data_IF_326203573826
#
_entry.id   IF_326203573826
#
_cell.length_a   1.000
_cell.length_b   1.000
_cell.length_c   1.000
_cell.angle_alpha   90.00
_cell.angle_beta   90.00
_cell.angle_gamma   90.00
#
_symmetry.space_group_name_H-M   'P 1'
#
loop_
_entity.id
_entity.type
_entity.pdbx_description
1 polymer ?
#
# COMPACT_ATOMS: atom_id res chain seq x y z
N UNK A 1 -19.05 82.56 -28.01
CA UNK A 1 -19.85 83.17 -27.39
C UNK A 1 -19.64 81.69 -26.28
N UNK A 2 -18.63 81.65 -25.07
CA UNK A 2 -19.57 80.25 -24.58
C UNK A 2 -20.42 80.90 -23.22
N UNK A 3 -21.20 80.25 -22.50
CA UNK A 3 -20.88 79.32 -21.73
C UNK A 3 -21.83 78.07 -21.60
N UNK A 4 -21.45 76.48 -21.08
CA UNK A 4 -21.08 76.87 -19.82
C UNK A 4 -21.52 75.01 -19.37
N UNK A 5 -20.96 74.22 -18.69
CA UNK A 5 -21.90 73.16 -17.70
C UNK A 5 -22.59 71.97 -18.33
N UNK A 6 -21.03 70.94 -17.78
CA UNK A 6 -20.81 69.35 -17.47
C UNK A 6 -21.47 69.61 -16.33
N UNK A 7 -22.50 68.56 -15.81
CA UNK A 7 -22.98 67.86 -14.55
C UNK A 7 -23.58 66.53 -14.87
N UNK A 8 -22.66 65.01 -15.16
CA UNK A 8 -23.39 63.62 -15.17
C UNK A 8 -24.11 63.33 -13.61
N UNK A 9 -25.30 62.99 -14.19
CA UNK A 9 -26.02 63.13 -12.62
C UNK A 9 -27.00 61.20 -12.94
N UNK A 10 -26.19 60.57 -12.34
CA UNK A 10 -26.75 59.51 -11.17
C UNK A 10 -27.91 58.90 -12.09
N UNK A 11 -27.94 57.82 -12.90
CA UNK A 11 -28.59 56.70 -13.26
C UNK A 11 -28.94 55.85 -11.90
N UNK A 12 -29.56 55.53 -11.28
CA UNK A 12 -30.22 54.39 -10.20
C UNK A 12 -31.16 53.42 -11.20
N UNK A 13 -30.74 52.54 -11.64
CA UNK A 13 -32.11 51.35 -11.44
C UNK A 13 -31.92 50.39 -10.77
N UNK A 14 -33.40 50.98 -9.79
CA UNK A 14 -33.95 50.30 -8.91
C UNK A 14 -34.31 48.67 -9.59
N UNK A 15 -33.44 47.98 -9.84
CA UNK A 15 -34.10 46.75 -10.22
C UNK A 15 -35.06 45.82 -9.08
N UNK A 16 -35.98 45.43 -9.05
CA UNK A 16 -37.00 44.69 -8.93
C UNK A 16 -36.39 43.62 -8.79
N UNK A 17 -36.25 43.00 -7.19
CA UNK A 17 -35.67 41.36 -7.29
C UNK A 17 -36.97 40.79 -6.39
N UNK A 18 -38.15 40.94 -7.13
CA UNK A 18 -38.38 39.41 -6.49
C UNK A 18 -38.20 38.31 -6.36
N UNK A 19 -37.74 37.71 -5.57
CA UNK A 19 -36.75 35.94 -5.79
C UNK A 19 -37.57 35.80 -4.27
N UNK A 20 -38.68 34.95 -4.29
CA UNK A 20 -38.84 33.73 -3.90
C UNK A 20 -38.19 33.02 -2.62
N UNK A 21 -37.24 33.52 -1.44
CA UNK A 21 -36.28 33.07 -0.76
C UNK A 21 -36.51 31.76 -0.34
N UNK A 22 -36.76 30.71 -1.02
CA UNK A 22 -37.45 29.38 -0.45
C UNK A 22 -36.14 28.45 -0.59
N UNK A 23 -34.72 29.22 0.24
CA UNK A 23 -33.58 28.57 0.37
C UNK A 23 -33.78 26.97 1.74
N UNK A 24 -34.43 26.46 1.48
CA UNK A 24 -33.62 25.48 2.18
C UNK A 24 -32.50 25.09 2.69
N UNK A 25 -32.11 25.23 3.68
CA UNK A 25 -30.83 24.84 4.20
C UNK A 25 -31.06 23.85 4.41
N UNK A 26 -29.89 23.31 3.64
CA UNK A 26 -29.67 21.88 4.07
C UNK A 26 -29.09 21.53 5.33
N UNK A 27 -29.64 20.82 6.59
CA UNK A 27 -29.48 20.98 7.51
C UNK A 27 -28.32 19.82 7.68
N UNK A 28 -27.19 19.61 8.46
CA UNK A 28 -26.29 18.93 8.27
C UNK A 28 -26.61 17.35 8.57
N UNK A 29 -27.81 17.20 8.99
CA UNK A 29 -28.38 16.05 8.91
C UNK A 29 -28.96 15.09 7.59
N UNK A 30 -28.68 15.60 6.49
CA UNK A 30 -29.07 15.65 5.34
C UNK A 30 -27.72 15.19 4.20
N UNK A 31 -26.62 14.74 4.68
CA UNK A 31 -25.42 14.58 4.43
C UNK A 31 -24.87 13.49 5.48
N UNK A 32 -25.49 12.32 4.94
CA UNK A 32 -24.84 10.77 5.42
C UNK A 32 -24.16 10.89 6.57
N UNK A 33 -24.68 10.45 8.19
CA UNK A 33 -23.66 9.80 8.98
C UNK A 33 -22.92 9.23 8.54
N UNK A 34 -21.39 9.24 9.28
CA UNK A 34 -20.52 8.63 9.15
C UNK A 34 -19.86 8.65 10.10
N UNK A 35 -20.23 9.10 11.73
CA UNK A 35 -20.13 8.90 12.63
C UNK A 35 -21.36 9.48 13.71
N UNK A 36 -21.95 7.90 13.94
CA UNK A 36 -22.34 8.34 15.71
C UNK A 36 -23.22 7.60 15.55
N UNK A 37 -23.81 6.54 15.42
CA UNK A 37 -25.19 6.22 15.73
C UNK A 37 -25.67 5.05 15.79
N UNK A 38 -24.60 3.55 16.28
CA UNK A 38 -25.00 2.44 17.41
C UNK A 38 -24.37 2.23 18.48
N UNK A 39 -24.59 2.57 19.48
CA UNK A 39 -24.89 2.64 20.94
C UNK A 39 -25.84 2.59 21.34
N UNK A 40 -27.07 1.88 21.22
CA UNK A 40 -28.06 1.62 22.02
C UNK A 40 -28.28 0.12 22.08
N UNK A 41 -27.93 -0.23 23.52
CA UNK A 41 -28.01 -1.77 24.10
C UNK A 41 -26.64 -2.79 24.16
N UNK A 42 -25.68 -1.91 24.83
CA UNK A 42 -24.41 -3.09 25.56
C UNK A 42 -25.28 -3.72 26.66
N UNK A 43 -24.93 -4.53 27.27
CA UNK A 43 -25.52 -4.73 28.68
C UNK A 43 -24.43 -4.92 29.32
N UNK A 44 -24.60 -4.59 30.45
CA UNK A 44 -22.70 -4.45 31.53
C UNK A 44 -22.31 -6.05 32.08
N UNK A 45 -21.21 -5.75 31.58
CA UNK A 45 -20.66 -7.44 31.98
C UNK A 45 -19.30 -7.55 31.38
N UNK A 46 -17.98 -7.38 32.03
CA UNK A 46 -16.88 -7.59 32.00
C UNK A 46 -15.65 -7.14 30.44
N UNK A 47 -15.45 -6.57 30.56
CA UNK A 47 -14.40 -5.67 30.12
C UNK A 47 -14.46 -3.97 29.95
N UNK A 48 -14.44 -3.35 30.42
CA UNK A 48 -14.39 -1.91 30.61
C UNK A 48 -12.62 -1.28 29.82
N UNK A 49 -12.35 -1.14 28.63
CA UNK A 49 -11.37 -0.69 28.39
C UNK A 49 -11.56 0.49 28.26
N UNK A 50 -10.78 1.15 29.03
CA UNK A 50 -9.89 2.81 29.85
C UNK A 50 -10.47 3.52 28.59
N UNK A 51 -11.21 4.10 27.68
CA UNK A 51 -11.40 5.45 27.03
C UNK A 51 -10.26 6.38 27.43
N UNK A 52 -9.36 6.74 27.54
CA UNK A 52 -8.87 7.64 27.79
C UNK A 52 -8.58 8.74 26.43
N UNK A 53 -8.86 9.79 26.51
CA UNK A 53 -8.86 10.75 25.13
C UNK A 53 -9.66 10.23 23.57
N UNK A 54 -10.63 9.32 23.86
CA UNK A 54 -11.40 9.38 22.23
C UNK A 54 -10.22 8.19 21.57
N UNK A 55 -9.04 7.93 21.87
CA UNK A 55 -8.15 6.73 20.99
C UNK A 55 -8.71 5.51 22.06
N UNK A 56 -9.12 4.80 21.29
CA UNK A 56 -9.21 3.30 21.53
C UNK A 56 -7.50 2.88 21.42
N UNK A 57 -6.94 2.82 22.38
CA UNK A 57 -5.44 1.95 22.09
C UNK A 57 -5.42 0.61 21.93
N UNK A 58 -6.75 -0.20 21.93
CA UNK A 58 -6.60 -1.46 21.75
C UNK A 58 -6.95 -1.59 19.73
N UNK A 59 -7.61 -0.27 19.22
CA UNK A 59 -7.60 -0.26 17.95
C UNK A 59 -6.68 0.44 17.13
N UNK A 60 -5.57 1.20 17.86
CA UNK A 60 -4.21 2.13 17.43
C UNK A 60 -3.11 0.44 17.31
N UNK A 61 -3.38 -0.14 18.34
CA UNK A 61 -2.49 -1.82 18.33
C UNK A 61 -2.60 -2.58 17.21
N UNK A 62 -3.81 -2.93 16.82
CA UNK A 62 -4.61 -3.54 15.63
C UNK A 62 -3.80 -2.99 14.57
N UNK A 63 -3.69 -1.33 14.13
CA UNK A 63 -3.94 -0.28 13.39
C UNK A 63 -2.15 -0.69 12.74
N UNK A 64 -0.91 -0.57 14.02
CA UNK A 64 0.11 -1.22 13.95
C UNK A 64 0.28 -2.29 13.44
N UNK A 65 -0.55 -3.53 13.99
CA UNK A 65 -0.13 -4.79 13.48
C UNK A 65 -0.33 -5.15 12.66
N UNK A 66 -1.87 -4.44 12.38
CA UNK A 66 -2.25 -4.73 10.63
C UNK A 66 -1.18 -3.63 9.59
N UNK A 67 -0.72 -2.69 10.08
CA UNK A 67 0.39 -1.89 8.88
C UNK A 67 1.86 -2.72 8.60
N UNK A 68 1.84 -4.12 9.67
CA UNK A 68 3.28 -4.50 9.10
C UNK A 68 4.30 -4.22 10.30
N UNK A 69 3.41 -3.84 11.76
CA UNK A 69 4.50 -3.45 12.57
C UNK A 69 4.54 -4.84 13.40
N UNK A 70 4.96 -5.82 12.63
CA UNK A 70 5.78 -6.87 13.96
C UNK A 70 6.42 -6.56 14.24
N UNK A 71 6.68 -6.67 16.14
CA UNK A 71 7.15 -5.57 16.81
C UNK A 71 8.57 -7.24 16.86
N UNK A 72 9.52 -6.64 16.15
CA UNK A 72 11.20 -7.34 15.84
C UNK A 72 11.92 -7.57 14.71
N UNK A 73 10.66 -7.41 13.76
CA UNK A 73 11.83 -7.19 12.05
C UNK A 73 11.34 -5.85 11.72
N UNK A 74 12.59 -6.22 10.99
CA UNK A 74 12.94 -4.60 10.46
C UNK A 74 12.40 -4.25 8.93
N UNK A 75 11.80 -5.21 8.52
CA UNK A 75 11.55 -5.52 7.13
C UNK A 75 9.78 -5.56 7.16
N UNK A 76 8.96 -5.16 6.36
CA UNK A 76 7.44 -5.83 5.98
C UNK A 76 7.27 -6.96 6.23
N UNK A 77 6.07 -7.46 6.83
CA UNK A 77 5.89 -9.10 6.92
C UNK A 77 4.97 -9.19 5.67
N UNK A 78 4.52 -8.47 4.93
CA UNK A 78 3.81 -9.10 3.82
C UNK A 78 4.92 -9.26 2.41
N UNK A 79 5.72 -8.37 2.55
CA UNK A 79 6.67 -8.43 1.35
C UNK A 79 7.72 -9.51 1.36
N UNK A 80 7.94 -9.45 2.78
CA UNK A 80 8.93 -10.91 3.07
C UNK A 80 8.11 -12.29 2.76
N UNK A 81 6.81 -12.47 3.31
CA UNK A 81 6.84 -13.18 3.32
C UNK A 81 5.97 -13.85 1.60
N UNK A 82 5.31 -12.91 0.99
CA UNK A 82 5.53 -12.48 -0.25
C UNK A 82 6.17 -12.67 -1.00
N UNK A 83 7.66 -12.65 -0.54
CA UNK A 83 9.00 -13.01 -1.40
C UNK A 83 8.93 -14.39 -1.43
N UNK A 84 9.39 -15.16 -0.07
CA UNK A 84 9.40 -16.44 -0.13
C UNK A 84 8.34 -17.35 -0.64
N UNK A 85 6.58 -16.69 -0.61
CA UNK A 85 5.66 -17.59 -1.64
C UNK A 85 6.19 -17.78 -2.97
N UNK A 86 6.93 -16.44 -3.50
CA UNK A 86 7.21 -16.51 -4.75
C UNK A 86 8.38 -17.33 -5.20
N UNK A 87 9.12 -17.79 -4.13
CA UNK A 87 10.44 -18.06 -4.80
C UNK A 87 10.58 -19.38 -4.23
N UNK A 88 9.73 -19.69 -3.75
CA UNK A 88 9.49 -21.47 -3.17
C UNK A 88 9.14 -22.40 -3.88
N UNK A 89 9.55 -22.02 -5.17
CA UNK A 89 9.58 -23.12 -6.50
C UNK A 89 10.98 -23.53 -6.55
N UNK A 90 12.34 -22.46 -6.01
CA UNK A 90 14.00 -22.83 -5.76
C UNK A 90 13.69 -23.57 -4.54
N UNK A 91 14.96 -24.35 -4.49
CA UNK A 91 15.80 -24.52 -3.01
C UNK A 91 16.12 -22.92 -2.73
N UNK A 92 15.56 -23.38 -0.74
CA UNK A 92 16.34 -21.82 -0.21
C UNK A 92 17.82 -22.32 -0.01
N UNK A 93 18.92 -21.09 -0.19
CA UNK A 93 20.36 -21.37 0.66
C UNK A 93 20.32 -20.89 2.11
N UNK A 94 19.46 -19.33 2.27
CA UNK A 94 19.46 -19.04 3.19
C UNK A 94 18.49 -17.73 3.08
N UNK A 95 17.89 -17.23 4.19
CA UNK A 95 17.08 -15.80 4.48
C UNK A 95 17.21 -15.49 5.59
N UNK A 96 17.61 -14.49 5.81
CA UNK A 96 17.95 -13.50 7.13
C UNK A 96 16.53 -12.28 7.16
N UNK A 97 15.83 -12.58 7.92
CA UNK A 97 14.25 -11.96 8.61
C UNK A 97 15.21 -10.51 8.66
N UNK A 98 16.25 -10.17 9.66
CA UNK A 98 16.61 -8.87 10.06
C UNK A 98 16.83 -8.12 9.12
N UNK A 99 17.64 -8.57 8.19
CA UNK A 99 18.61 -7.90 7.02
C UNK A 99 17.50 -7.42 5.74
N UNK A 100 16.22 -8.36 6.24
CA UNK A 100 15.67 -8.39 4.69
C UNK A 100 16.23 -9.27 3.46
N UNK A 101 17.23 -10.39 3.59
CA UNK A 101 17.91 -11.16 2.52
C UNK A 101 17.52 -12.27 2.24
N UNK A 102 17.46 -12.91 1.02
CA UNK A 102 16.83 -14.23 1.34
C UNK A 102 17.19 -14.34 -0.64
N UNK A 103 17.79 -15.45 -0.42
CA UNK A 103 18.96 -16.27 -1.12
C UNK A 103 18.53 -17.72 -1.39
N UNK A 104 18.70 -18.16 -2.92
CA UNK A 104 18.53 -19.70 -3.32
C UNK A 104 19.31 -20.18 -3.67
N UNK A 105 19.66 -21.38 -3.50
CA UNK A 105 20.49 -22.22 -4.06
C UNK A 105 20.05 -22.08 -6.04
N UNK A 106 21.43 -22.74 -6.44
CA UNK A 106 21.23 -23.47 -8.49
C UNK A 106 20.04 -24.19 -8.49
N UNK A 107 18.90 -23.18 -8.88
CA UNK A 107 17.72 -24.71 -9.71
C UNK A 107 17.71 -24.44 -11.11
N UNK A 108 17.78 -25.61 -11.61
CA UNK A 108 17.76 -25.82 -12.82
C UNK A 108 16.17 -26.42 -13.17
N UNK A 109 15.60 -25.67 -13.88
CA UNK A 109 14.31 -26.01 -14.57
C UNK A 109 14.28 -27.19 -15.57
N UNK A 110 12.95 -27.65 -14.84
CA UNK A 110 12.73 -29.15 -15.95
C UNK A 110 12.52 -29.25 -17.53
N UNK A 111 12.27 -27.85 -17.82
CA UNK A 111 12.54 -27.61 -19.26
C UNK A 111 14.04 -27.63 -20.17
N UNK A 112 14.90 -27.04 -19.46
CA UNK A 112 16.57 -27.08 -19.18
C UNK A 112 17.51 -27.35 -18.55
N UNK A 113 17.71 -28.55 -19.60
CA UNK A 113 19.08 -29.17 -18.93
C UNK A 113 20.27 -28.31 -18.81
N UNK A 114 20.71 -27.57 -19.66
CA UNK A 114 21.98 -26.69 -19.60
C UNK A 114 21.84 -25.14 -18.67
N UNK A 115 20.87 -25.44 -18.70
CA UNK A 115 20.99 -24.14 -17.91
C UNK A 115 19.99 -23.83 -15.79
N UNK A 116 20.95 -22.95 -15.25
CA UNK A 116 20.83 -23.01 -13.84
C UNK A 116 20.53 -21.81 -13.59
N UNK A 117 19.63 -21.25 -12.38
CA UNK A 117 19.17 -19.93 -11.99
C UNK A 117 19.43 -20.07 -10.76
N UNK A 118 20.12 -18.92 -10.27
CA UNK A 118 19.79 -18.31 -8.52
C UNK A 118 19.59 -17.19 -8.58
N UNK A 119 18.60 -17.18 -7.48
CA UNK A 119 18.37 -15.69 -7.27
C UNK A 119 18.50 -14.90 -6.17
N UNK A 120 18.65 -13.65 -5.84
CA UNK A 120 18.45 -13.42 -4.49
C UNK A 120 17.73 -11.73 -4.43
N UNK A 121 17.03 -11.93 -3.69
CA UNK A 121 16.01 -10.94 -3.26
C UNK A 121 16.39 -10.06 -1.84
N UNK A 122 15.96 -9.28 -1.87
CA UNK A 122 16.29 -7.81 -1.00
C UNK A 122 14.96 -7.03 -0.69
N UNK A 123 14.47 -7.23 0.44
CA UNK A 123 13.22 -6.28 1.27
C UNK A 123 14.03 -5.27 1.95
N UNK A 124 13.69 -3.88 1.20
CA UNK A 124 14.55 -2.85 1.43
C UNK A 124 13.60 -2.24 2.41
N UNK A 125 11.97 -2.11 2.19
CA UNK A 125 10.98 -1.29 2.75
C UNK A 125 10.52 -1.90 4.04
N UNK A 126 10.01 -1.15 5.04
CA UNK A 126 8.94 -1.33 5.93
C UNK A 126 7.83 -1.19 5.32
N UNK A 127 7.81 -0.12 4.12
CA UNK A 127 5.92 -0.15 4.01
C UNK A 127 5.82 -1.08 2.80
N UNK A 128 4.37 -1.19 1.75
CA UNK A 128 4.39 -1.95 1.26
C UNK A 128 4.37 -0.59 -0.07
N UNK A 129 5.54 -0.72 -0.74
CA UNK A 129 5.97 0.75 -1.69
C UNK A 129 6.52 -0.08 -2.77
N UNK A 130 6.51 0.16 -4.43
CA UNK A 130 7.05 -0.40 -5.69
C UNK A 130 8.62 -0.58 -5.34
N UNK A 131 9.23 0.05 -4.87
CA UNK A 131 10.36 -0.18 -4.67
C UNK A 131 10.97 -0.55 -3.15
N UNK A 132 9.95 -1.00 -2.47
CA UNK A 132 10.30 -2.05 -1.59
C UNK A 132 11.01 -3.45 -1.17
N UNK A 133 11.41 -3.95 -2.52
CA UNK A 133 11.94 -5.19 -2.73
C UNK A 133 12.52 -5.46 -3.99
N UNK A 134 13.20 -5.68 -3.98
CA UNK A 134 14.76 -5.97 -5.27
C UNK A 134 15.16 -7.51 -5.49
N UNK A 135 14.54 -7.78 -6.77
CA UNK A 135 14.82 -9.37 -6.98
C UNK A 135 16.04 -9.47 -8.36
N UNK A 136 17.14 -9.90 -7.75
CA UNK A 136 18.65 -10.43 -8.82
C UNK A 136 18.73 -11.23 -9.16
N UNK A 137 18.24 -12.58 -10.19
CA UNK A 137 18.63 -13.27 -10.68
C UNK A 137 19.68 -13.47 -11.93
N UNK A 138 20.23 -14.54 -10.97
CA UNK A 138 22.13 -15.30 -12.05
C UNK A 138 21.27 -16.09 -13.01
N UNK A 139 22.00 -16.45 -14.18
CA UNK A 139 21.25 -17.60 -15.19
C UNK A 139 23.42 -17.91 -15.42
N UNK A 140 23.08 -19.18 -15.15
CA UNK A 140 24.31 -20.39 -15.84
C UNK A 140 23.90 -20.57 -16.87
N UNK A 141 25.02 -20.76 -17.55
CA UNK A 141 24.64 -21.66 -19.34
C UNK A 141 25.76 -22.91 -19.40
N UNK A 142 25.58 -24.33 -19.29
CA UNK A 142 26.39 -25.16 -19.26
C UNK A 142 27.14 -25.08 -20.62
N UNK A 143 28.49 -24.46 -20.94
CA UNK A 143 29.02 -24.64 -21.83
C UNK A 143 30.58 -25.33 -22.29
N UNK A 144 30.31 -26.59 -22.87
CA UNK A 144 31.70 -27.86 -23.01
C UNK A 144 32.17 -28.20 -21.57
N UNK A 145 30.94 -28.38 -20.81
CA UNK A 145 31.14 -29.07 -19.55
C UNK A 145 31.38 -28.28 -18.25
N UNK A 146 31.62 -26.36 -18.60
CA UNK A 146 31.94 -25.66 -17.57
C UNK A 146 30.37 -24.69 -17.40
N UNK A 147 30.01 -24.32 -16.35
CA UNK A 147 29.51 -23.33 -15.81
C UNK A 147 29.60 -22.18 -16.49
N UNK A 148 28.96 -21.37 -17.49
CA UNK A 148 29.57 -19.92 -17.69
C UNK A 148 28.41 -18.79 -17.47
N UNK A 149 28.21 -17.68 -16.91
CA UNK A 149 27.63 -16.71 -16.57
C UNK A 149 27.08 -15.92 -18.00
N UNK A 150 25.61 -15.99 -17.94
CA UNK A 150 25.08 -16.01 -18.83
C UNK A 150 24.13 -14.22 -18.58
N UNK A 151 23.79 -13.54 -19.21
CA UNK A 151 22.72 -11.93 -18.92
C UNK A 151 21.44 -12.50 -19.18
N UNK A 152 20.92 -12.59 -17.79
CA UNK A 152 19.34 -12.47 -17.61
C UNK A 152 18.65 -10.89 -17.86
N UNK A 153 17.57 -11.26 -18.83
CA UNK A 153 16.91 -9.91 -19.40
C UNK A 153 16.71 -8.95 -17.89
N UNK A 154 16.91 -8.11 -18.39
CA UNK A 154 16.24 -7.13 -17.22
C UNK A 154 14.95 -6.65 -16.91
N UNK A 155 14.07 -7.49 -17.97
CA UNK A 155 12.76 -7.49 -17.75
C UNK A 155 12.08 -8.72 -16.81
N UNK A 156 13.24 -9.81 -16.63
CA UNK A 156 12.40 -11.01 -16.18
C UNK A 156 12.46 -10.76 -14.28
N UNK A 157 13.58 -9.42 -14.07
CA UNK A 157 14.15 -8.86 -13.09
C UNK A 157 13.05 -8.33 -12.47
N UNK A 158 12.43 -7.35 -13.40
CA UNK A 158 11.77 -6.36 -12.51
C UNK A 158 9.95 -7.16 -12.73
N UNK A 159 9.81 -8.12 -13.39
CA UNK A 159 8.43 -9.22 -13.57
C UNK A 159 8.46 -9.68 -12.30
N UNK A 160 9.53 -10.36 -11.48
CA UNK A 160 9.94 -10.88 -10.57
C UNK A 160 8.91 -10.05 -9.28
N UNK A 161 9.96 -9.15 -9.41
CA UNK A 161 9.66 -8.20 -8.44
C UNK A 161 8.14 -7.57 -8.47
N UNK A 162 7.44 -7.57 -9.34
CA UNK A 162 5.87 -7.23 -9.59
C UNK A 162 4.94 -8.29 -9.42
N UNK A 163 5.57 -9.76 -9.25
CA UNK A 163 4.84 -10.84 -8.65
C UNK A 163 4.85 -10.65 -7.34
N UNK A 164 6.02 -10.28 -6.88
CA UNK A 164 6.18 -10.64 -5.07
C UNK A 164 5.14 -9.18 -4.57
N UNK A 165 5.05 -8.44 -5.00
CA UNK A 165 4.68 -6.69 -5.37
C UNK A 165 3.16 -7.46 -5.16
N UNK A 166 2.75 -7.78 -6.18
CA UNK A 166 1.02 -8.24 -6.28
C UNK A 166 1.00 -9.28 -5.57
N UNK A 167 1.90 -10.25 -5.24
CA UNK A 167 1.33 -11.23 -3.92
C UNK A 167 1.38 -10.21 -2.75
N UNK A 168 2.37 -9.96 -1.82
CA UNK A 168 2.34 -8.53 -1.12
C UNK A 168 1.11 -8.00 -0.60
N UNK A 169 0.42 -7.48 -2.13
CA UNK A 169 -0.80 -7.03 -1.78
C UNK A 169 -2.06 -7.73 -1.31
N UNK A 170 -2.36 -8.98 -2.09
CA UNK A 170 -2.97 -9.91 -1.80
C UNK A 170 -2.66 -10.49 -0.77
N UNK A 171 -1.74 -10.84 -0.04
CA UNK A 171 -1.42 -10.99 1.24
C UNK A 171 -2.21 -10.02 2.30
N UNK A 172 -2.41 -8.59 2.14
CA UNK A 172 -2.36 -7.85 3.12
C UNK A 172 -4.33 -7.36 2.99
N UNK A 173 -4.53 -7.84 1.69
CA UNK A 173 -6.00 -7.69 1.35
C UNK A 173 -6.89 -8.67 2.86
N UNK A 174 -5.96 -9.66 2.17
CA UNK A 174 -6.78 -10.91 2.96
C UNK A 174 -6.48 -11.03 4.63
N UNK A 175 -5.47 -9.70 5.15
CA UNK A 175 -5.54 -9.88 6.49
C UNK A 175 -6.66 -8.57 6.79
N UNK A 176 -6.41 -7.76 5.95
CA UNK A 176 -7.79 -6.94 6.01
C UNK A 176 -9.38 -7.40 6.23
N UNK A 177 -9.45 -8.37 5.57
CA UNK A 177 -10.93 -9.00 5.49
C UNK A 177 -11.15 -9.87 6.64
N UNK A 178 -10.40 -10.32 6.95
CA UNK A 178 -10.19 -11.52 8.40
C UNK A 178 -11.02 -10.24 9.35
#
# INVERSE_FOLDING_TARGET
MKPLLAAVAIALPLLAACGDSNQRLVNNDEYGDYRGGRARNRPQGANAGLVVFGVDKDREAREAAAAGGAAGLSVNAYLWRATLDTLSFMPLASADPFGGTIITDWYTPAGATNERFRAQAYVLGRQLRSDGVKVQLFRQTLERGQWVDSPVSASTNADMEDKVLARARELRSQSASR
#
